data_IF_427212899842
#
_entry.id   IF_427212899842
#
_cell.length_a   1.000
_cell.length_b   1.000
_cell.length_c   1.000
_cell.angle_alpha   90.00
_cell.angle_beta   90.00
_cell.angle_gamma   90.00
#
_symmetry.space_group_name_H-M   'P 1'
#
loop_
_entity.id
_entity.type
_entity.pdbx_description
1 polymer ?
#
# COMPACT_ATOMS: atom_id res chain seq x y z
N UNK A 1 -6.90 9.86 16.19
CA UNK A 1 -6.98 10.82 15.24
C UNK A 1 -6.49 9.93 13.70
N UNK A 2 -7.55 10.84 12.34
CA UNK A 2 -7.20 10.48 11.24
C UNK A 2 -6.38 10.96 10.74
N UNK A 3 -5.38 10.20 9.44
CA UNK A 3 -4.44 10.73 9.18
C UNK A 3 -4.67 10.81 8.00
N UNK A 4 -5.45 11.72 6.98
CA UNK A 4 -5.97 11.59 5.75
C UNK A 4 -4.58 12.60 4.89
N UNK A 5 -5.01 11.41 3.52
CA UNK A 5 -3.95 12.70 2.31
C UNK A 5 -3.60 11.79 1.11
N UNK A 6 -2.68 11.75 0.50
CA UNK A 6 -2.85 11.46 -0.83
C UNK A 6 -1.62 10.75 -1.31
N UNK A 7 -1.28 10.31 -2.51
CA UNK A 7 -0.47 9.43 -3.21
C UNK A 7 0.12 10.54 -4.35
N UNK A 8 1.28 11.15 -3.26
CA UNK A 8 1.87 13.11 -4.34
C UNK A 8 2.69 12.32 -4.81
N UNK A 9 2.92 13.45 -5.78
CA UNK A 9 3.89 13.30 -6.94
C UNK A 9 5.06 13.81 -5.97
N UNK A 10 6.39 13.16 -6.58
CA UNK A 10 7.80 13.02 -6.02
C UNK A 10 8.73 13.48 -7.39
N UNK A 11 7.88 14.20 -8.62
CA UNK A 11 8.87 14.83 -9.55
C UNK A 11 9.91 16.03 -9.59
N UNK A 12 10.56 15.54 -9.93
CA UNK A 12 11.75 16.39 -9.51
C UNK A 12 13.04 16.26 -8.29
N UNK A 13 12.79 15.22 -7.45
CA UNK A 13 13.17 15.20 -6.29
C UNK A 13 12.09 14.55 -4.97
N UNK A 14 12.73 13.62 -4.18
CA UNK A 14 11.60 13.12 -3.02
C UNK A 14 11.04 13.87 -2.32
N UNK A 15 12.25 14.91 -2.06
CA UNK A 15 11.46 16.25 -1.00
C UNK A 15 10.75 17.23 -1.27
N UNK A 16 10.20 17.09 -2.75
CA UNK A 16 8.99 17.56 -2.99
C UNK A 16 7.91 16.92 -2.88
N UNK A 17 7.59 15.58 -2.44
CA UNK A 17 6.45 15.08 -1.76
C UNK A 17 5.97 15.65 -0.67
N UNK A 18 6.48 15.56 0.43
CA UNK A 18 6.12 16.73 1.55
C UNK A 18 5.49 18.06 1.43
N UNK A 19 6.00 19.02 0.68
CA UNK A 19 5.58 19.58 -0.31
C UNK A 19 4.38 19.81 -0.49
N UNK A 20 4.19 19.06 -1.39
CA UNK A 20 3.01 18.48 -2.11
C UNK A 20 1.67 18.21 -1.51
N UNK A 21 2.28 17.43 -0.14
CA UNK A 21 1.16 16.94 0.97
C UNK A 21 0.98 17.83 1.23
N UNK A 22 1.52 18.57 1.69
CA UNK A 22 0.99 19.99 2.77
C UNK A 22 0.48 21.38 1.96
N UNK A 23 0.56 21.38 0.50
CA UNK A 23 -0.32 22.37 -0.27
C UNK A 23 -1.78 22.20 -0.65
N UNK A 24 -1.66 20.63 -0.41
CA UNK A 24 -3.44 19.84 0.00
C UNK A 24 -4.00 20.17 1.30
N UNK A 25 -3.46 20.14 2.16
CA UNK A 25 -3.69 19.68 3.27
C UNK A 25 -3.85 18.55 3.85
N UNK A 26 -3.23 17.54 3.94
CA UNK A 26 -2.88 16.08 3.76
C UNK A 26 -2.50 16.48 5.48
N UNK A 27 -2.14 15.06 5.93
CA UNK A 27 -1.69 14.77 7.50
C UNK A 27 -0.92 13.87 7.52
N UNK A 28 -0.96 13.10 6.29
CA UNK A 28 -0.11 11.55 5.45
C UNK A 28 -0.03 11.63 4.32
N UNK A 29 0.86 10.92 3.88
CA UNK A 29 0.76 10.65 2.54
C UNK A 29 1.50 9.82 1.49
N UNK A 30 1.40 9.34 0.48
CA UNK A 30 2.20 8.20 -0.24
C UNK A 30 2.89 8.93 -1.57
N UNK A 31 4.16 8.52 -1.42
CA UNK A 31 5.18 8.58 -2.83
C UNK A 31 5.68 7.20 -3.69
N UNK A 32 6.24 7.79 -4.60
CA UNK A 32 7.01 6.39 -4.89
C UNK A 32 8.43 7.16 -4.86
N UNK A 33 9.31 6.04 -4.05
CA UNK A 33 11.09 6.56 -3.95
C UNK A 33 11.42 6.74 -4.89
N UNK A 34 11.39 6.51 -6.20
CA UNK A 34 11.52 6.65 -7.77
C UNK A 34 10.86 6.08 -8.64
N UNK A 35 11.09 6.37 -9.99
CA UNK A 35 10.54 6.17 -11.13
C UNK A 35 9.82 4.79 -11.06
N UNK A 36 8.33 4.55 -10.98
CA UNK A 36 7.39 3.39 -11.03
C UNK A 36 7.26 2.71 -11.68
N UNK A 37 8.25 3.28 -13.18
CA UNK A 37 8.29 2.70 -14.21
C UNK A 37 9.25 2.28 -15.48
N UNK A 38 10.49 2.22 -14.37
CA UNK A 38 11.76 1.92 -14.37
C UNK A 38 12.41 0.70 -13.59
N UNK A 39 12.95 0.20 -13.63
CA UNK A 39 13.58 -1.23 -13.03
C UNK A 39 14.60 -0.92 -12.17
N UNK A 40 15.38 0.42 -13.04
CA UNK A 40 16.99 1.10 -12.56
C UNK A 40 16.83 2.24 -12.28
N UNK A 41 16.89 3.21 -11.57
CA UNK A 41 17.25 4.30 -10.80
C UNK A 41 18.50 4.93 -10.40
N UNK A 42 18.83 5.87 -10.41
CA UNK A 42 20.28 6.36 -9.48
C UNK A 42 19.85 6.42 -8.01
N UNK A 43 20.90 5.88 -7.61
CA UNK A 43 20.90 6.19 -5.86
C UNK A 43 20.19 7.72 -5.75
N UNK A 44 19.41 7.85 -4.44
CA UNK A 44 19.05 9.39 -3.74
C UNK A 44 20.21 9.81 -3.45
N UNK A 45 20.38 11.08 -4.08
CA UNK A 45 20.84 11.62 -3.33
C UNK A 45 20.85 12.70 -1.98
N UNK A 46 22.41 12.80 -1.65
CA UNK A 46 22.29 13.40 0.21
C UNK A 46 21.44 14.35 0.46
N UNK A 47 21.85 15.49 -0.49
CA UNK A 47 20.62 16.76 -0.14
C UNK A 47 19.14 16.37 -0.52
N UNK A 48 19.18 15.50 -1.03
CA UNK A 48 17.52 15.24 -1.50
C UNK A 48 17.27 15.08 -0.03
N UNK A 49 17.43 13.61 0.10
CA UNK A 49 17.16 12.81 1.70
C UNK A 49 17.57 13.78 2.87
N UNK A 50 18.54 15.16 2.93
CA UNK A 50 18.10 15.72 3.62
C UNK A 50 16.81 16.91 3.68
N UNK A 51 16.94 17.29 2.06
CA UNK A 51 15.84 18.26 2.43
C UNK A 51 14.28 17.13 2.34
N UNK A 52 14.04 16.07 2.44
CA UNK A 52 13.11 15.50 2.67
C UNK A 52 12.91 15.31 4.07
N UNK A 53 14.00 14.90 4.73
CA UNK A 53 12.94 14.94 6.38
C UNK A 53 13.39 16.25 7.28
N UNK A 54 14.27 17.41 6.60
CA UNK A 54 13.86 18.57 7.15
C UNK A 54 12.34 18.99 7.06
N UNK A 55 11.37 18.73 5.41
CA UNK A 55 10.45 19.53 5.38
C UNK A 55 9.69 18.55 6.16
N UNK A 56 9.90 16.90 6.02
CA UNK A 56 8.80 16.36 6.94
C UNK A 56 8.57 17.10 8.49
N UNK A 57 9.94 17.08 9.26
CA UNK A 57 9.83 18.09 10.43
C UNK A 57 9.11 19.44 10.01
N UNK A 58 9.29 19.96 9.51
CA UNK A 58 9.12 21.50 9.57
C UNK A 58 7.57 21.44 9.14
N UNK A 59 6.62 20.61 8.29
CA UNK A 59 5.48 20.61 8.17
C UNK A 59 5.04 19.15 9.02
N UNK A 60 5.83 18.72 9.50
CA UNK A 60 5.07 18.00 10.98
C UNK A 60 4.46 16.55 10.33
N UNK A 61 4.66 16.07 9.74
CA UNK A 61 4.93 14.69 9.09
C UNK A 61 5.69 13.95 10.31
N UNK A 62 4.77 12.48 10.77
CA UNK A 62 5.43 11.82 11.42
C UNK A 62 5.73 10.36 10.68
N UNK A 63 7.13 9.71 10.36
CA UNK A 63 7.54 8.82 9.74
C UNK A 63 6.50 7.65 9.44
N UNK A 64 5.99 7.31 10.38
CA UNK A 64 4.81 6.40 10.95
C UNK A 64 2.97 7.30 9.90
N UNK A 65 3.24 7.84 9.22
CA UNK A 65 2.23 8.40 8.62
C UNK A 65 2.40 8.71 6.97
N UNK A 66 3.51 8.15 6.98
CA UNK A 66 4.11 8.07 5.22
C UNK A 66 4.40 6.84 4.80
N UNK A 67 3.25 6.48 3.67
CA UNK A 67 3.31 5.36 3.10
C UNK A 67 3.38 4.79 1.50
N UNK A 68 4.86 4.80 1.66
CA UNK A 68 5.60 4.74 0.64
C UNK A 68 4.92 3.67 -0.13
N UNK A 69 4.82 3.62 -2.22
CA UNK A 69 4.75 2.62 -2.74
C UNK A 69 5.48 1.94 -3.38
N UNK A 70 5.45 0.92 -4.06
CA UNK A 70 6.63 0.43 -4.41
C UNK A 70 6.48 0.19 -6.38
N UNK A 71 7.10 0.24 -7.42
CA UNK A 71 7.23 0.02 -8.38
C UNK A 71 5.84 -1.13 -8.73
N UNK A 72 5.08 -0.71 -9.59
CA UNK A 72 4.04 -1.91 -10.22
C UNK A 72 4.71 -2.63 -10.83
N UNK A 73 5.97 -2.48 -11.87
CA UNK A 73 6.77 -3.62 -11.73
C UNK A 73 6.97 -4.68 -11.33
N UNK A 74 6.96 -4.51 -9.96
CA UNK A 74 7.69 -5.54 -8.48
C UNK A 74 6.48 -6.52 -8.98
N UNK A 75 7.26 -7.92 -8.97
CA UNK A 75 6.63 -9.55 -8.69
C UNK A 75 7.14 -10.34 -7.97
N UNK A 76 7.10 -10.15 -7.00
CA UNK A 76 7.63 -11.20 -5.58
C UNK A 76 7.44 -12.47 -5.69
N UNK A 77 6.34 -12.72 -6.48
CA UNK A 77 5.93 -14.58 -6.77
C UNK A 77 6.20 -14.53 -7.91
N UNK A 78 6.84 -13.87 -9.26
CA UNK A 78 7.25 -13.87 -10.62
C UNK A 78 7.60 -15.67 -10.69
N UNK A 79 6.74 -16.64 -11.76
CA UNK A 79 7.08 -17.99 -11.90
C UNK A 79 8.78 -17.94 -12.90
N UNK A 80 9.11 -16.87 -13.79
CA UNK A 80 10.15 -16.54 -14.31
C UNK A 80 11.79 -16.10 -13.41
N UNK A 81 12.84 -17.21 -13.28
CA UNK A 81 13.57 -16.72 -12.18
C UNK A 81 14.62 -15.69 -12.78
N UNK A 82 14.46 -14.77 -13.99
CA UNK A 82 15.22 -13.74 -14.15
C UNK A 82 14.28 -12.69 -14.07
N UNK A 83 13.47 -12.29 -14.19
CA UNK A 83 12.17 -11.87 -13.60
C UNK A 83 11.89 -11.73 -11.89
N UNK A 84 11.87 -12.70 -11.41
CA UNK A 84 11.49 -12.92 -9.80
C UNK A 84 13.20 -11.99 -9.26
N UNK A 85 14.06 -12.50 -10.05
CA UNK A 85 15.74 -11.56 -9.05
C UNK A 85 15.34 -9.72 -9.34
N UNK A 86 14.89 -9.82 -10.88
CA UNK A 86 14.74 -8.16 -11.21
C UNK A 86 13.88 -7.58 -9.58
N UNK A 87 12.91 -8.20 -9.53
CA UNK A 87 11.83 -8.12 -8.94
C UNK A 87 12.07 -7.73 -7.24
N UNK A 88 13.23 -8.88 -6.91
CA UNK A 88 14.13 -8.85 -5.58
C UNK A 88 15.03 -7.58 -5.11
N UNK A 89 15.93 -7.65 -6.41
CA UNK A 89 17.14 -6.22 -6.52
C UNK A 89 15.97 -5.41 -6.43
N UNK A 90 14.86 -5.10 -7.29
CA UNK A 90 14.16 -3.62 -7.14
C UNK A 90 13.51 -3.33 -5.87
N UNK A 91 12.46 -4.50 -5.04
CA UNK A 91 12.21 -3.90 -3.89
C UNK A 91 12.70 -4.07 -2.61
N UNK A 92 14.22 -4.84 -3.10
CA UNK A 92 15.17 -4.08 -1.62
C UNK A 92 15.87 -2.61 -2.08
N UNK A 93 16.14 -2.58 -2.96
CA UNK A 93 16.38 -0.78 -3.60
C UNK A 93 15.06 0.15 -2.98
N UNK A 94 14.14 -0.73 -3.11
CA UNK A 94 12.76 0.70 -2.91
C UNK A 94 13.03 0.32 -0.95
N UNK A 95 13.17 -0.58 -0.16
CA UNK A 95 13.31 -1.08 0.93
C UNK A 95 14.82 0.14 1.06
N UNK A 96 15.93 0.22 1.02
CA UNK A 96 16.68 0.73 1.34
C UNK A 96 16.31 2.31 1.15
N UNK A 97 15.67 2.53 0.57
CA UNK A 97 15.60 4.07 -0.09
C UNK A 97 14.13 4.63 1.08
N UNK A 98 13.75 3.85 1.45
CA UNK A 98 13.06 4.03 2.43
C UNK A 98 13.35 4.23 4.00
N UNK A 99 14.50 3.28 4.03
CA UNK A 99 15.41 3.15 5.12
C UNK A 99 16.02 4.73 5.22
N UNK A 100 16.98 4.95 4.54
CA UNK A 100 17.48 6.28 4.10
C UNK A 100 17.22 7.22 4.25
N UNK A 101 15.72 7.48 4.19
CA UNK A 101 14.96 8.86 3.98
C UNK A 101 14.37 8.63 5.49
N UNK A 102 14.43 7.11 6.41
CA UNK A 102 13.63 7.32 7.88
C UNK A 102 12.27 6.77 7.66
N UNK A 103 11.85 7.16 6.97
CA UNK A 103 10.69 5.76 6.80
C UNK A 103 10.60 5.10 7.62
N UNK A 104 8.83 4.26 7.84
CA UNK A 104 8.88 2.98 8.63
C UNK A 104 8.21 1.94 7.61
N UNK A 105 7.85 2.20 6.57
CA UNK A 105 6.97 1.38 5.70
C UNK A 105 7.18 1.64 4.47
N UNK A 106 6.89 0.58 3.94
CA UNK A 106 6.81 0.14 1.99
C UNK A 106 5.61 -0.59 1.81
N UNK A 107 4.59 0.18 1.14
CA UNK A 107 3.78 -0.62 0.53
C UNK A 107 3.87 -1.20 -0.79
N UNK A 108 3.19 -2.63 -0.80
CA UNK A 108 3.69 -2.91 -2.54
C UNK A 108 2.26 -4.04 -2.45
N UNK A 109 2.12 -4.59 -4.18
CA UNK A 109 1.35 -5.39 -4.43
C UNK A 109 2.02 -6.98 -4.06
N UNK A 110 1.53 -7.66 -3.75
CA UNK A 110 2.19 -9.05 -3.50
C UNK A 110 2.62 -9.59 -4.73
N UNK A 111 2.28 -9.84 -5.71
CA UNK A 111 2.55 -10.36 -6.98
C UNK A 111 1.18 -11.06 -7.92
N UNK A 112 2.01 -11.81 -8.52
CA UNK A 112 1.00 -12.74 -9.46
C UNK A 112 1.77 -14.48 -9.59
N UNK A 113 0.98 -15.29 -9.99
CA UNK A 113 1.15 -16.18 -10.27
C UNK A 113 1.34 -16.34 -12.05
N UNK A 114 0.75 -15.49 -12.68
CA UNK A 114 1.09 -15.36 -14.12
C UNK A 114 0.56 -16.41 -14.96
N UNK A 115 -0.75 -17.40 -14.44
CA UNK A 115 -1.11 -18.64 -15.02
C UNK A 115 -0.29 -19.96 -15.19
N UNK A 116 0.84 -19.92 -14.73
CA UNK A 116 2.30 -20.38 -14.70
C UNK A 116 2.84 -21.30 -13.57
N UNK A 117 2.24 -20.95 -12.66
CA UNK A 117 2.85 -21.87 -11.10
C UNK A 117 1.24 -22.05 -10.13
N UNK A 118 1.29 -22.71 -9.12
CA UNK A 118 -0.04 -23.20 -8.34
C UNK A 118 0.54 -21.74 -7.28
N UNK A 119 -0.88 -21.62 -6.81
CA UNK A 119 -1.19 -20.27 -6.21
C UNK A 119 -0.45 -20.45 -4.93
N UNK A 120 -0.61 -21.70 -4.21
CA UNK A 120 -0.02 -21.33 -2.47
C UNK A 120 1.73 -21.81 -2.94
N UNK A 121 2.25 -21.75 -4.29
CA UNK A 121 3.61 -22.17 -4.59
C UNK A 121 4.36 -20.64 -4.70
N UNK A 122 3.46 -20.25 -5.52
CA UNK A 122 3.38 -18.49 -5.27
C UNK A 122 3.42 -17.62 -4.26
N UNK A 123 2.48 -17.73 -3.24
CA UNK A 123 2.53 -17.33 -1.80
C UNK A 123 3.63 -17.70 -0.82
N UNK A 124 4.13 -18.88 -1.40
CA UNK A 124 5.36 -18.99 -0.29
C UNK A 124 6.67 -18.65 -1.12
N UNK A 125 6.58 -18.18 -2.06
CA UNK A 125 7.69 -17.49 -3.29
C UNK A 125 7.51 -15.89 -2.95
N UNK A 126 5.98 -15.25 -2.44
CA UNK A 126 6.36 -14.13 -2.53
C UNK A 126 6.98 -13.46 -0.87
N UNK A 127 6.43 -14.80 0.44
CA UNK A 127 6.86 -14.47 1.36
C UNK A 127 8.65 -15.03 1.63
N UNK A 128 9.38 -15.90 1.05
CA UNK A 128 10.74 -15.72 0.59
C UNK A 128 11.06 -14.79 0.01
N UNK A 129 11.05 -13.79 -0.73
CA UNK A 129 11.40 -12.64 -1.22
C UNK A 129 11.26 -11.44 -0.45
N UNK A 130 9.82 -11.40 0.71
CA UNK A 130 9.60 -10.70 2.02
C UNK A 130 11.53 -11.13 2.84
N UNK A 131 11.46 -12.12 3.13
CA UNK A 131 12.43 -12.50 3.88
C UNK A 131 13.36 -12.30 3.52
N UNK A 132 14.35 -12.52 2.22
CA UNK A 132 15.88 -12.45 1.66
C UNK A 132 15.74 -10.44 1.92
N UNK A 133 14.64 -10.30 1.25
CA UNK A 133 15.01 -8.60 1.57
C UNK A 133 14.81 -7.96 2.68
N UNK A 134 14.10 -8.86 3.80
CA UNK A 134 14.15 -7.69 5.47
C UNK A 134 15.28 -8.49 5.96
N UNK A 135 16.09 -9.72 5.76
CA UNK A 135 17.22 -9.95 6.10
C UNK A 135 18.22 -8.43 5.54
N UNK A 136 18.44 -8.30 4.77
CA UNK A 136 19.20 -7.12 4.16
C UNK A 136 18.89 -5.49 4.91
N UNK A 137 17.84 -5.42 4.96
CA UNK A 137 17.17 -4.55 5.89
C UNK A 137 16.95 -3.91 7.16
N UNK A 138 16.97 -2.91 7.66
CA UNK A 138 16.44 -2.66 9.07
C UNK A 138 15.15 -1.10 9.01
N UNK A 139 14.69 -1.36 9.85
CA UNK A 139 13.47 -0.25 10.89
C UNK A 139 12.68 -0.01 9.43
N UNK A 140 12.41 -0.89 8.64
CA UNK A 140 11.57 -0.63 7.38
C UNK A 140 10.46 -1.83 7.63
N UNK A 141 9.10 -1.89 7.78
CA UNK A 141 8.03 -2.74 7.81
C UNK A 141 7.39 -2.98 6.40
N UNK A 142 7.33 -3.99 5.57
CA UNK A 142 6.94 -4.38 4.33
C UNK A 142 5.29 -4.77 4.50
N UNK A 143 4.75 -3.61 4.15
CA UNK A 143 3.30 -3.74 4.27
C UNK A 143 2.82 -3.91 2.73
N UNK A 144 1.90 -5.37 2.94
CA UNK A 144 1.42 -6.00 1.95
C UNK A 144 -0.03 -5.63 1.40
N UNK A 145 -0.18 -4.91 0.47
CA UNK A 145 -1.81 -4.33 -0.52
C UNK A 145 -2.55 -5.44 -0.27
N UNK A 146 -3.81 -5.79 0.24
CA UNK A 146 -4.28 -6.45 -0.67
C UNK A 146 -5.17 -5.95 -1.96
N UNK A 147 -5.18 -6.75 -2.79
CA UNK A 147 -5.79 -6.19 -4.50
C UNK A 147 -6.48 -6.81 -4.78
N UNK A 148 -7.33 -6.13 -5.99
CA UNK A 148 -8.49 -6.63 -6.45
C UNK A 148 -8.98 -8.19 -6.77
N UNK A 149 -7.58 -8.91 -7.10
CA UNK A 149 -7.90 -10.20 -7.84
C UNK A 149 -8.11 -10.24 -9.27
N UNK A 150 -7.65 -9.39 -10.02
CA UNK A 150 -7.88 -9.15 -11.06
C UNK A 150 -6.50 -10.20 -11.81
N UNK A 151 -7.15 -10.77 -13.12
CA UNK A 151 -6.36 -11.66 -13.79
C UNK A 151 -5.76 -12.62 -12.69
N UNK A 152 -4.55 -12.81 -12.54
CA UNK A 152 -3.39 -13.65 -11.89
C UNK A 152 -3.28 -13.41 -10.50
N UNK A 153 -2.88 -11.78 -10.17
CA UNK A 153 -2.59 -11.22 -9.28
C UNK A 153 -3.45 -12.28 -7.76
N UNK A 154 -2.62 -11.82 -6.59
CA UNK A 154 -2.49 -12.63 -5.00
C UNK A 154 -2.53 -11.52 -4.46
N UNK A 155 -3.13 -12.15 -3.15
CA UNK A 155 -3.61 -11.01 -1.93
C UNK A 155 -4.49 -10.90 -1.72
N UNK A 156 -5.66 -11.00 -2.77
CA UNK A 156 -6.91 -10.61 -2.76
C UNK A 156 -7.96 -10.84 -1.96
N UNK A 157 -7.59 -12.55 -1.09
CA UNK A 157 -8.36 -12.75 -0.19
C UNK A 157 -7.41 -12.81 1.34
N UNK A 158 -8.16 -12.78 2.18
CA UNK A 158 -7.86 -12.09 3.78
C UNK A 158 -6.64 -13.27 3.74
N UNK A 159 -6.98 -14.75 3.61
CA UNK A 159 -6.22 -15.86 4.02
C UNK A 159 -5.26 -16.04 3.09
N UNK A 160 -5.10 -15.13 1.90
CA UNK A 160 -3.83 -15.56 0.79
C UNK A 160 -2.58 -14.43 1.97
N UNK A 161 -3.39 -13.29 2.02
CA UNK A 161 -2.98 -12.75 3.23
C UNK A 161 -2.25 -13.03 4.03
N UNK A 162 -2.81 -13.73 5.33
CA UNK A 162 -2.77 -14.57 6.11
C UNK A 162 -1.71 -15.47 6.35
N UNK A 163 -1.67 -16.06 4.79
CA UNK A 163 -0.70 -17.21 4.49
C UNK A 163 1.09 -16.31 4.50
N UNK A 164 0.71 -15.56 3.72
CA UNK A 164 2.15 -14.72 3.62
C UNK A 164 2.94 -14.33 4.81
N UNK A 165 2.13 -13.61 5.73
CA UNK A 165 2.32 -12.96 6.90
C UNK A 165 2.77 -14.44 7.28
N UNK A 166 1.94 -15.75 7.53
CA UNK A 166 2.89 -16.80 8.61
C UNK A 166 4.02 -17.52 7.60
N UNK A 167 4.12 -17.35 6.78
CA UNK A 167 6.15 -18.04 5.92
C UNK A 167 6.50 -16.77 6.69
N UNK A 168 6.73 -15.38 6.57
CA UNK A 168 7.39 -14.11 6.83
C UNK A 168 8.15 -14.71 8.47
N UNK A 169 9.34 -14.37 8.10
CA UNK A 169 9.90 -14.54 9.65
C UNK A 169 10.05 -13.56 10.52
N UNK A 170 10.58 -12.61 9.95
CA UNK A 170 10.23 -11.65 11.04
C UNK A 170 8.43 -10.60 11.14
N UNK A 171 8.10 -11.44 12.20
CA UNK A 171 6.61 -10.27 11.69
C UNK A 171 6.63 -9.57 12.67
N UNK A 172 7.26 -8.56 12.84
CA UNK A 172 7.45 -7.29 13.49
C UNK A 172 7.14 -6.52 11.98
N UNK A 173 7.65 -6.87 11.30
CA UNK A 173 8.49 -5.96 10.05
C UNK A 173 7.52 -6.29 8.90
N UNK A 174 6.58 -6.91 9.18
CA UNK A 174 5.12 -7.25 8.36
C UNK A 174 4.31 -6.59 8.71
N UNK A 175 3.55 -5.95 7.64
CA UNK A 175 2.00 -5.48 7.78
C UNK A 175 1.47 -5.48 6.60
N UNK A 176 -0.11 -4.58 6.57
CA UNK A 176 -0.80 -4.92 5.88
C UNK A 176 -1.73 -3.42 5.33
N UNK A 177 -1.86 -3.24 3.79
CA UNK A 177 -2.68 -2.14 3.63
C UNK A 177 -3.41 -2.60 2.95
N UNK A 178 -4.92 -2.33 3.12
CA UNK A 178 -6.56 -2.18 2.73
C UNK A 178 -6.92 -1.10 1.57
N UNK A 179 -6.66 -1.31 0.90
CA UNK A 179 -7.19 -0.99 -0.07
C UNK A 179 -8.97 -1.15 -0.37
N UNK A 180 -9.80 0.16 -0.19
CA UNK A 180 -11.13 0.22 -0.31
C UNK A 180 -11.92 -0.82 -1.84
N UNK A 181 -11.38 -0.41 -2.91
CA UNK A 181 -12.02 -0.55 -3.92
C UNK A 181 -11.29 -1.81 -4.46
N UNK A 182 -10.16 -2.19 -3.80
CA UNK A 182 -9.60 -3.65 -4.03
C UNK A 182 -10.49 -4.53 -3.02
N UNK A 183 -11.08 -4.14 -1.83
CA UNK A 183 -11.50 -4.98 -1.13
C UNK A 183 -13.09 -5.24 -1.16
N UNK A 184 -13.92 -4.34 -2.44
CA UNK A 184 -15.23 -4.20 -2.89
C UNK A 184 -14.29 -5.36 -3.64
N UNK A 185 -13.66 -4.93 -4.60
CA UNK A 185 -13.76 -5.77 -6.04
C UNK A 185 -13.20 -7.21 -5.55
N UNK A 186 -12.37 -7.55 -4.74
CA UNK A 186 -12.59 -9.12 -4.41
C UNK A 186 -13.53 -9.68 -3.87
N UNK A 187 -14.43 -8.77 -3.26
CA UNK A 187 -15.65 -9.48 -2.86
C UNK A 187 -16.46 -9.64 -1.18
N UNK A 188 -15.31 -8.70 -0.87
CA UNK A 188 -15.98 -8.28 0.62
C UNK A 188 -16.68 -6.73 0.72
N UNK A 189 -18.11 -7.21 1.21
CA UNK A 189 -19.01 -6.16 0.97
C UNK A 189 -18.38 -4.96 2.27
N UNK A 190 -18.18 -3.36 1.74
CA UNK A 190 -17.72 -2.43 2.70
C UNK A 190 -18.95 -1.68 2.33
N UNK A 191 -19.99 -1.91 1.92
CA UNK A 191 -20.82 -0.79 1.43
C UNK A 191 -21.98 -0.21 2.05
N UNK A 192 -22.51 -1.85 3.00
CA UNK A 192 -23.59 -1.93 4.03
C UNK A 192 -23.15 -1.69 5.67
N UNK A 193 -23.49 -1.60 6.47
CA UNK A 193 -23.41 -1.68 7.90
C UNK A 193 -22.94 -3.16 8.20
N UNK A 194 -23.64 -3.68 7.52
CA UNK A 194 -23.65 -5.38 8.10
C UNK A 194 -22.51 -6.12 7.28
N UNK A 195 -22.50 -5.67 5.83
CA UNK A 195 -20.88 -5.60 5.18
C UNK A 195 -19.78 -5.65 5.48
N UNK A 196 -19.88 -4.02 6.08
CA UNK A 196 -18.64 -3.44 6.78
C UNK A 196 -18.10 -4.40 8.12
N UNK A 197 -19.04 -4.37 9.09
CA UNK A 197 -19.09 -5.32 10.13
C UNK A 197 -18.71 -6.50 10.20
N UNK A 198 -19.05 -7.48 8.94
CA UNK A 198 -18.65 -8.62 8.99
C UNK A 198 -17.19 -8.69 8.15
N UNK A 199 -16.96 -7.81 7.34
CA UNK A 199 -15.67 -8.19 6.50
C UNK A 199 -14.37 -7.45 7.77
N UNK A 200 -15.14 -6.51 8.28
CA UNK A 200 -13.86 -6.06 9.15
C UNK A 200 -13.66 -7.29 10.54
N UNK A 201 -14.96 -7.77 10.76
CA UNK A 201 -14.79 -9.18 11.94
C UNK A 201 -14.07 -10.07 10.96
N UNK A 202 -14.28 -10.62 9.95
CA UNK A 202 -13.25 -11.59 8.93
C UNK A 202 -11.72 -11.34 8.87
N UNK A 203 -11.55 -9.93 8.88
CA UNK A 203 -10.09 -9.45 8.65
C UNK A 203 -9.67 -9.57 9.95
N UNK A 204 -9.94 -9.30 10.83
CA UNK A 204 -9.69 -9.43 12.12
C UNK A 204 -9.46 -10.85 12.60
N UNK A 205 -10.17 -12.05 12.33
CA UNK A 205 -10.35 -13.66 12.51
C UNK A 205 -9.13 -13.88 11.88
N UNK A 206 -8.94 -13.51 10.57
CA UNK A 206 -7.62 -14.11 9.57
C UNK A 206 -6.64 -13.75 9.70
N UNK A 207 -6.44 -12.38 9.46
CA UNK A 207 -5.29 -11.29 9.43
C UNK A 207 -4.73 -10.83 11.18
N UNK A 208 -5.68 -10.08 11.43
CA UNK A 208 -5.76 -9.58 12.80
C UNK A 208 -5.37 -7.95 12.52
N UNK A 209 -5.93 -7.03 13.15
CA UNK A 209 -5.74 -5.57 12.66
C UNK A 209 -4.18 -5.39 13.67
N UNK A 210 -3.66 -6.08 14.36
CA UNK A 210 -2.54 -5.81 14.90
C UNK A 210 -1.30 -5.71 13.61
N UNK A 211 -1.51 -6.32 12.44
CA UNK A 211 -0.91 -6.03 11.26
C UNK A 211 -1.16 -4.92 10.43
N UNK A 212 -2.57 -4.38 10.65
CA UNK A 212 -2.99 -3.06 9.78
C UNK A 212 -2.10 -2.01 10.02
N UNK A 213 -1.58 -1.55 8.90
CA UNK A 213 -0.51 -0.51 9.09
C UNK A 213 -0.73 1.30 8.23
N UNK A 214 -2.02 0.71 7.50
CA UNK A 214 -2.37 2.02 6.90
C UNK A 214 -3.86 1.32 5.70
N UNK A 215 -4.38 2.28 5.14
CA UNK A 215 -5.35 1.93 3.95
C UNK A 215 -5.29 3.13 2.94
N UNK A 216 -5.67 2.62 1.81
CA UNK A 216 -5.98 3.42 0.92
C UNK A 216 -7.37 3.44 0.75
N UNK A 217 -8.17 4.86 0.57
CA UNK A 217 -9.03 5.14 0.18
C UNK A 217 -9.47 5.47 -1.38
N UNK A 218 -10.14 4.62 -1.75
CA UNK A 218 -10.60 4.52 -2.94
C UNK A 218 -11.66 4.79 -3.33
N UNK A 219 -12.82 5.39 -4.14
CA UNK A 219 -14.03 4.75 -4.33
C UNK A 219 -14.00 3.32 -5.57
N UNK A 220 -14.70 2.97 -5.78
CA UNK A 220 -15.38 1.89 -7.14
C UNK A 220 -15.90 2.24 -8.23
N UNK A 221 -15.28 2.30 -9.85
CA UNK A 221 -16.36 2.01 -10.88
C UNK A 221 -16.52 0.98 -11.07
N UNK A 222 -16.23 -0.52 -10.14
CA UNK A 222 -16.72 -1.32 -10.12
C UNK A 222 -17.93 -2.17 -9.34
N UNK A 223 -17.93 -3.36 -9.10
CA UNK A 223 -19.23 -3.82 -8.40
C UNK A 223 -18.47 -4.89 -7.76
N UNK A 224 -19.08 -5.44 -6.55
CA UNK A 224 -18.46 -5.73 -5.56
C UNK A 224 -18.26 -7.39 -6.17
N UNK A 225 -17.22 -7.84 -5.98
CA UNK A 225 -16.77 -8.95 -6.39
C UNK A 225 -16.30 -8.99 -8.13
N UNK A 226 -15.95 -8.29 -8.60
CA UNK A 226 -15.74 -7.59 -9.74
C UNK A 226 -14.45 -8.10 -9.98
N UNK A 227 -13.25 -8.48 -9.55
CA UNK A 227 -12.04 -8.60 -9.39
C UNK A 227 -11.04 -7.86 -10.68
N UNK A 228 -12.19 -6.60 -10.60
CA UNK A 228 -11.41 -5.57 -11.36
C UNK A 228 -10.87 -4.34 -10.92
N UNK A 229 -9.44 -3.76 -10.89
CA UNK A 229 -9.42 -2.79 -10.08
C UNK A 229 -9.41 -1.85 -10.85
N UNK A 230 -10.20 -0.37 -10.74
CA UNK A 230 -11.04 0.67 -11.38
C UNK A 230 -10.98 1.62 -10.25
N UNK A 231 -9.97 2.66 -9.87
CA UNK A 231 -10.42 4.03 -8.93
C UNK A 231 -11.51 4.55 -9.46
N UNK A 232 -12.55 5.35 -8.41
CA UNK A 232 -12.83 6.49 -8.89
C UNK A 232 -12.86 7.72 -7.89
N UNK A 233 -13.28 8.66 -7.57
CA UNK A 233 -13.25 10.26 -7.16
C UNK A 233 -14.37 9.34 -5.32
N UNK A 234 -13.98 10.04 -4.51
CA UNK A 234 -14.29 9.62 -3.06
C UNK A 234 -16.21 9.79 -3.34
N UNK A 235 -17.21 8.60 -3.29
CA UNK A 235 -18.28 9.12 -3.12
C UNK A 235 -19.00 9.51 -4.96
N UNK A 236 -17.79 8.92 -5.85
CA UNK A 236 -19.06 9.29 -7.41
C UNK A 236 -18.47 8.04 -7.91
N UNK A 237 -17.80 6.97 -7.17
CA UNK A 237 -18.30 5.16 -7.68
C UNK A 237 -19.70 4.60 -7.25
N UNK A 238 -19.49 3.35 -7.29
CA UNK A 238 -20.37 2.27 -6.36
C UNK A 238 -19.94 1.98 -5.28
N UNK A 239 -19.25 2.58 -4.39
CA UNK A 239 -19.10 2.23 -2.95
C UNK A 239 -20.01 3.74 -2.38
N UNK A 240 -19.91 4.64 -3.00
CA UNK A 240 -20.61 5.87 -2.59
C UNK A 240 -20.18 6.52 -0.80
N UNK A 241 -20.29 7.28 -0.47
CA UNK A 241 -20.13 8.06 0.82
C UNK A 241 -20.18 7.25 2.27
N UNK A 242 -21.06 6.48 2.80
CA UNK A 242 -20.99 6.00 3.86
C UNK A 242 -20.20 4.97 4.01
N UNK A 243 -19.67 4.50 3.28
CA UNK A 243 -18.33 3.67 3.06
C UNK A 243 -17.37 4.21 4.31
N UNK A 244 -17.17 5.52 3.45
CA UNK A 244 -16.00 5.96 3.62
C UNK A 244 -16.73 6.98 5.29
N UNK A 245 -17.80 7.28 5.41
CA UNK A 245 -18.19 7.61 6.72
C UNK A 245 -17.99 6.69 7.70
N UNK A 246 -18.58 5.32 7.45
CA UNK A 246 -18.38 4.18 8.04
C UNK A 246 -16.75 4.21 8.54
N UNK A 247 -15.84 4.12 7.79
CA UNK A 247 -14.14 4.39 7.96
C UNK A 247 -13.96 5.94 8.79
N UNK A 248 -14.50 6.78 8.86
CA UNK A 248 -13.75 7.90 9.53
C UNK A 248 -14.03 7.80 10.87
N UNK A 249 -15.44 7.40 11.13
CA UNK A 249 -16.16 7.32 12.81
C UNK A 249 -15.05 5.90 13.16
N UNK A 250 -14.54 5.06 12.84
CA UNK A 250 -14.52 3.43 13.22
C UNK A 250 -13.00 3.80 13.93
N UNK A 251 -12.93 3.76 15.53
CA UNK A 251 -11.03 3.83 15.94
C UNK A 251 -10.45 3.01 15.23
N UNK A 252 -10.62 1.63 15.10
CA UNK A 252 -10.08 0.74 14.35
C UNK A 252 -8.83 1.19 13.39
N UNK A 253 -9.43 2.13 12.62
CA UNK A 253 -8.41 2.77 11.61
C UNK A 253 -8.23 4.66 12.33
N UNK A 254 -7.71 4.43 13.54
CA UNK A 254 -7.23 5.71 13.84
C UNK A 254 -5.77 5.61 13.74
N UNK A 255 -4.63 6.65 13.78
CA UNK A 255 -3.58 7.00 13.85
C UNK A 255 -2.65 6.18 13.07
N UNK A 256 -3.41 5.39 11.56
CA UNK A 256 -2.66 4.94 10.74
C UNK A 256 -3.03 6.05 9.43
N UNK A 257 -1.73 5.86 8.26
CA UNK A 257 -1.98 6.68 6.76
C UNK A 257 -3.42 6.19 5.89
N UNK A 258 -4.29 7.31 6.06
CA UNK A 258 -5.15 6.95 5.04
C UNK A 258 -5.38 7.69 3.60
N UNK A 259 -4.28 6.97 2.63
CA UNK A 259 -4.23 7.23 1.32
C UNK A 259 -4.74 7.65 0.44
N UNK A 260 -5.30 9.05 -0.74
CA UNK A 260 -6.41 8.50 -1.68
C UNK A 260 -5.57 8.73 -2.66
N UNK A 261 -5.71 6.99 -3.86
CA UNK A 261 -5.42 7.07 -5.12
C UNK A 261 -6.54 7.43 -6.03
N UNK A 262 -7.33 8.31 -5.75
CA UNK A 262 -8.43 8.51 -6.44
C UNK A 262 -7.94 9.16 -7.62
N UNK A 263 -8.78 9.02 -9.23
CA UNK A 263 -8.34 9.35 -10.50
C UNK A 263 -8.03 11.06 -10.58
N UNK A 264 -8.54 11.91 -9.93
CA UNK A 264 -8.57 13.65 -10.13
C UNK A 264 -7.93 14.03 -9.20
N UNK A 265 -6.37 13.90 -9.25
CA UNK A 265 -6.04 14.95 -8.15
C UNK A 265 -6.32 16.23 -8.17
N UNK A 266 -7.28 17.05 -8.73
CA UNK A 266 -7.55 18.16 -8.20
C UNK A 266 -8.72 18.46 -7.52
N UNK A 267 -9.28 17.04 -7.10
CA UNK A 267 -9.99 17.04 -5.96
C UNK A 267 -9.65 17.07 -4.24
N UNK A 268 -8.42 16.11 -4.43
CA UNK A 268 -7.69 15.65 -3.20
C UNK A 268 -7.72 16.14 -2.15
N UNK A 269 -7.68 18.02 -1.89
CA UNK A 269 -7.95 19.00 -1.24
C UNK A 269 -9.39 18.93 -0.60
N UNK A 270 -10.35 18.50 -1.39
CA UNK A 270 -11.87 18.70 -1.01
C UNK A 270 -12.12 16.98 -0.69
N UNK A 271 -11.25 15.81 -0.97
CA UNK A 271 -11.14 14.89 -0.50
C UNK A 271 -10.99 14.52 1.08
N UNK A 272 -9.87 15.20 1.14
CA UNK A 272 -9.29 14.83 2.45
C UNK A 272 -9.96 16.06 3.50
#
# INVERSE_FOLDING_TARGET
>A
MKYVGAHVSAVGGVENAPVNAHEIGAKAFALFTRNQRQWKSQPLKADSIHLFKERCEAYGYDPGCILPHDSYLINLGNPDAEGLQKSRDAFLDEMTRCEQLGLKMLNFHPGSHLGKMEVDTCLSRIAESINITLAQTSGVCAVIENTAGQGSNLGYTFEQIAYIINEVEDKSRVGVCLDTAHTLAAGYDIKTPEGFAETFRHFDEVVGFSYLRGMHLNDSKKELGSRVDRHESIGKGLMGLDTFRMIMVDPRFDNMPLILETPDEALWPEEI
#
